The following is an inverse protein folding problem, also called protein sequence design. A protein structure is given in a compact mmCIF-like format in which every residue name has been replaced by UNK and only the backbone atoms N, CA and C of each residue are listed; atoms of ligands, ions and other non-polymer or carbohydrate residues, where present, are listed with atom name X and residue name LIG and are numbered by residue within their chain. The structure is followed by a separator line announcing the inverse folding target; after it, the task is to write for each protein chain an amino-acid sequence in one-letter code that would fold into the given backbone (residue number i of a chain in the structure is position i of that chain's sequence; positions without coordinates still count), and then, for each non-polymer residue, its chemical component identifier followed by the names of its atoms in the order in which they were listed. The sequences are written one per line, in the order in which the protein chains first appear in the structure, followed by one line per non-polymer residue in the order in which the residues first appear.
data_IF_702847021251
#
_entry.id   IF_702847021251
#
_cell.length_a   1.000
_cell.length_b   1.000
_cell.length_c   1.000
_cell.angle_alpha   90.00
_cell.angle_beta   90.00
_cell.angle_gamma   90.00
#
_symmetry.space_group_name_H-M   'P 1'
#
loop_
_entity.id
_entity.type
_entity.pdbx_description
1 polymer ?
#
# COMPACT_ATOMS: atom_id res chain seq x y z
N UNK A 1 -37.73 -14.92 -20.42
CA UNK A 1 -36.77 -15.46 -19.82
C UNK A 1 -37.47 -14.89 -18.38
N UNK A 2 -37.48 -15.41 -17.16
CA UNK A 2 -38.04 -15.02 -16.32
C UNK A 2 -37.34 -13.94 -15.48
N UNK A 3 -37.86 -12.47 -15.12
CA UNK A 3 -37.49 -11.30 -14.49
C UNK A 3 -36.30 -12.29 -13.64
N UNK A 4 -36.51 -13.19 -12.73
CA UNK A 4 -36.03 -13.99 -11.70
C UNK A 4 -34.84 -14.48 -11.95
N UNK A 5 -34.63 -14.69 -13.63
CA UNK A 5 -33.71 -15.19 -14.21
C UNK A 5 -32.46 -14.85 -14.43
N UNK A 6 -32.82 -13.25 -14.95
CA UNK A 6 -32.40 -12.30 -15.24
C UNK A 6 -31.06 -11.83 -14.18
N UNK A 7 -31.93 -11.75 -12.63
CA UNK A 7 -31.39 -11.38 -11.48
C UNK A 7 -30.11 -12.51 -11.13
N UNK A 8 -29.95 -13.46 -11.74
CA UNK A 8 -29.13 -14.44 -11.19
C UNK A 8 -28.01 -13.97 -12.33
N UNK A 9 -27.68 -13.57 -13.40
CA UNK A 9 -26.62 -13.65 -14.20
C UNK A 9 -26.07 -12.32 -14.27
N UNK A 10 -26.51 -11.36 -13.54
CA UNK A 10 -26.00 -9.29 -13.62
C UNK A 10 -26.72 -9.15 -12.27
N UNK A 11 -25.28 -8.18 -11.91
CA UNK A 11 -25.62 -7.21 -10.70
C UNK A 11 -27.18 -6.95 -11.15
N UNK A 12 -27.60 -6.67 -10.16
CA UNK A 12 -28.75 -5.88 -9.96
C UNK A 12 -29.25 -4.74 -8.06
N UNK A 13 -30.20 -3.96 -8.21
CA UNK A 13 -30.32 -2.89 -7.61
C UNK A 13 -31.66 -3.87 -6.73
N UNK A 14 -31.73 -3.27 -5.25
CA UNK A 14 -33.01 -3.66 -4.19
C UNK A 14 -34.73 -3.41 -5.15
N UNK A 15 -34.20 -2.05 -6.24
CA UNK A 15 -35.60 -1.11 -6.29
C UNK A 15 -35.97 -2.67 -7.85
N UNK A 16 -34.78 -3.29 -8.43
CA UNK A 16 -35.02 -4.08 -9.81
C UNK A 16 -35.49 -5.43 -9.20
N UNK A 17 -34.91 -5.96 -8.12
CA UNK A 17 -35.35 -6.95 -7.07
C UNK A 17 -36.83 -7.39 -7.08
N UNK A 18 -37.52 -5.94 -6.59
CA UNK A 18 -38.86 -5.99 -6.27
C UNK A 18 -39.99 -5.42 -7.81
N UNK A 19 -39.28 -4.99 -8.97
CA UNK A 19 -40.07 -4.66 -9.84
C UNK A 19 -40.25 -6.23 -10.64
N UNK A 20 -39.25 -6.93 -9.93
CA UNK A 20 -39.21 -8.50 -10.92
C UNK A 20 -39.75 -9.55 -9.49
N UNK A 21 -40.56 -8.71 -8.65
CA UNK A 21 -41.31 -9.61 -7.76
C UNK A 21 -40.89 -10.12 -6.65
N UNK A 22 -39.00 -10.31 -6.58
CA UNK A 22 -38.79 -9.92 -5.51
C UNK A 22 -38.82 -9.43 -4.09
N UNK A 23 -39.65 -9.70 -2.48
CA UNK A 23 -39.38 -9.06 -1.91
C UNK A 23 -38.23 -8.64 -0.93
N UNK A 24 -37.95 -7.70 -0.24
CA UNK A 24 -37.31 -7.18 -0.35
C UNK A 24 -36.75 -8.23 1.46
N UNK A 25 -37.94 -9.36 2.13
CA UNK A 25 -37.93 -10.32 2.67
C UNK A 25 -37.02 -11.39 2.08
N UNK A 26 -37.49 -11.75 0.72
CA UNK A 26 -36.77 -13.14 0.38
C UNK A 26 -35.34 -12.35 -0.34
N UNK A 27 -35.21 -11.28 -0.43
CA UNK A 27 -33.68 -10.70 -0.71
C UNK A 27 -32.53 -10.73 0.28
N UNK A 28 -33.24 -10.57 1.23
CA UNK A 28 -32.65 -11.06 2.49
C UNK A 28 -31.93 -12.39 3.39
N UNK A 29 -33.30 -13.44 3.16
CA UNK A 29 -33.10 -14.39 3.31
C UNK A 29 -31.86 -15.09 2.05
N UNK A 30 -31.91 -14.59 0.90
CA UNK A 30 -31.10 -15.24 -0.19
C UNK A 30 -29.52 -14.52 0.28
N UNK A 31 -29.53 -13.30 0.80
CA UNK A 31 -28.10 -13.04 1.63
C UNK A 31 -27.48 -13.71 2.76
N UNK A 32 -28.37 -13.99 3.64
CA UNK A 32 -28.33 -15.08 4.88
C UNK A 32 -28.05 -16.19 4.31
N UNK A 33 -28.24 -16.63 3.43
CA UNK A 33 -27.76 -18.16 2.50
C UNK A 33 -26.53 -18.40 2.03
N UNK A 34 -25.85 -17.00 1.69
CA UNK A 34 -24.83 -16.98 0.78
C UNK A 34 -25.39 -17.12 -0.89
N UNK A 35 -26.52 -17.51 -0.95
CA UNK A 35 -27.05 -17.05 -2.40
C UNK A 35 -26.68 -15.83 -3.35
N UNK A 36 -27.21 -15.28 -2.86
CA UNK A 36 -26.40 -13.42 -3.10
C UNK A 36 -25.66 -13.11 -2.21
N UNK A 37 -24.62 -12.30 -3.26
CA UNK A 37 -23.98 -11.33 -2.24
C UNK A 37 -24.15 -9.97 -2.43
N UNK A 38 -23.49 -8.95 -1.88
CA UNK A 38 -23.39 -7.71 -1.78
C UNK A 38 -22.28 -7.15 -2.28
N UNK A 39 -22.00 -6.30 -3.48
CA UNK A 39 -20.88 -6.39 -4.47
C UNK A 39 -20.77 -4.66 -4.11
N UNK A 40 -21.68 -4.17 -4.59
CA UNK A 40 -21.74 -2.59 -3.85
C UNK A 40 -22.49 -2.16 -2.76
N UNK A 41 -22.62 -0.95 -2.50
CA UNK A 41 -23.45 -0.93 -1.29
C UNK A 41 -25.11 -0.44 -2.52
N UNK A 42 -25.94 -1.09 -1.95
CA UNK A 42 -27.65 -1.62 -2.20
C UNK A 42 -27.02 -2.10 -4.01
N UNK A 43 -26.47 -2.38 -4.39
CA UNK A 43 -25.86 -3.42 -5.43
C UNK A 43 -25.78 -5.50 -4.68
N UNK A 44 -26.58 -6.25 -5.78
CA UNK A 44 -26.31 -7.10 -5.24
C UNK A 44 -25.78 -8.06 -6.64
N UNK A 45 -25.22 -9.14 -6.62
CA UNK A 45 -25.24 -10.21 -7.46
C UNK A 45 -24.95 -11.88 -7.29
N UNK A 46 -25.75 -12.73 -7.63
CA UNK A 46 -25.04 -14.07 -7.00
C UNK A 46 -24.22 -14.77 -6.96
N UNK A 47 -23.74 -15.30 -5.69
CA UNK A 47 -22.52 -15.61 -5.40
C UNK A 47 -21.86 -16.51 -6.18
N UNK A 48 -22.39 -17.35 -7.03
CA UNK A 48 -21.66 -18.32 -7.92
C UNK A 48 -20.97 -17.05 -9.01
N UNK A 49 -21.33 -16.37 -9.09
CA UNK A 49 -20.75 -15.09 -10.31
C UNK A 49 -19.18 -14.81 -9.99
N UNK A 50 -18.32 -15.03 -10.52
CA UNK A 50 -17.33 -14.18 -10.49
C UNK A 50 -16.58 -13.30 -10.44
N UNK A 51 -16.13 -12.79 -9.55
CA UNK A 51 -15.71 -11.07 -9.22
C UNK A 51 -14.65 -10.69 -10.43
N UNK A 52 -15.23 -9.87 -11.27
CA UNK A 52 -14.26 -9.52 -12.59
C UNK A 52 -14.32 -8.28 -12.71
N UNK A 53 -13.64 -7.29 -13.45
CA UNK A 53 -13.94 -6.21 -13.80
C UNK A 53 -15.10 -5.70 -14.24
N UNK A 54 -15.55 -6.98 -15.45
CA UNK A 54 -17.01 -6.54 -16.13
C UNK A 54 -18.07 -6.08 -15.59
N UNK A 55 -17.95 -7.22 -14.08
CA UNK A 55 -18.80 -7.81 -13.03
C UNK A 55 -18.60 -6.01 -12.35
N UNK A 56 -17.95 -5.46 -11.74
CA UNK A 56 -17.61 -4.41 -11.32
C UNK A 56 -17.95 -2.93 -11.67
N UNK A 57 -17.62 -3.06 -12.89
CA UNK A 57 -18.12 -2.00 -14.25
C UNK A 57 -19.64 -1.80 -14.02
N UNK A 58 -20.10 -2.90 -14.19
CA UNK A 58 -22.01 -3.21 -14.30
C UNK A 58 -22.39 -2.48 -13.20
N UNK A 59 -21.84 -3.25 -12.15
CA UNK A 59 -22.40 -3.15 -10.61
C UNK A 59 -22.38 -1.70 -10.16
N UNK A 60 -21.17 -0.53 -10.96
CA UNK A 60 -20.99 0.80 -10.90
C UNK A 60 -22.09 1.47 -11.29
N UNK A 61 -22.26 1.06 -12.80
CA UNK A 61 -22.86 1.52 -13.80
C UNK A 61 -24.49 2.02 -13.17
N UNK A 62 -25.26 1.20 -12.09
CA UNK A 62 -26.66 0.80 -11.64
C UNK A 62 -26.24 2.36 -10.86
N UNK A 63 -25.76 2.77 -9.98
CA UNK A 63 -25.83 3.45 -9.74
C UNK A 63 -25.29 4.80 -9.69
N UNK A 64 -24.41 4.96 -10.56
CA UNK A 64 -23.07 6.30 -10.80
C UNK A 64 -24.49 7.02 -11.88
N UNK A 65 -24.64 8.34 -11.38
CA UNK A 65 -24.79 9.40 -12.66
C UNK A 65 -23.74 9.61 -13.84
N UNK A 66 -24.29 9.72 -15.18
CA UNK A 66 -23.29 10.13 -16.09
C UNK A 66 -21.95 10.66 -15.94
N UNK A 67 -22.76 12.22 -15.29
CA UNK A 67 -21.53 13.01 -15.42
C UNK A 67 -20.80 12.43 -14.38
N UNK A 68 -20.58 11.41 -13.50
CA UNK A 68 -19.70 11.19 -12.07
C UNK A 68 -18.37 10.26 -12.85
N UNK A 69 -17.19 10.11 -12.20
CA UNK A 69 -16.19 9.70 -12.46
C UNK A 69 -16.01 8.72 -10.94
N UNK A 70 -15.54 7.66 -11.00
CA UNK A 70 -14.89 6.69 -9.87
C UNK A 70 -13.86 6.81 -9.85
N UNK A 71 -13.34 7.50 -8.73
CA UNK A 71 -12.25 7.97 -7.78
C UNK A 71 -11.65 6.61 -6.61
N UNK A 72 -9.98 7.17 -6.30
CA UNK A 72 -10.07 6.75 -4.99
C UNK A 72 -9.64 5.76 -5.03
N UNK A 73 -10.01 4.37 -3.50
CA UNK A 73 -9.98 3.14 -3.46
C UNK A 73 -10.75 2.27 -4.48
N UNK A 74 -12.19 3.02 -5.18
CA UNK A 74 -13.17 2.56 -5.67
C UNK A 74 -12.44 2.04 -7.49
N UNK A 75 -12.07 3.05 -7.54
CA UNK A 75 -11.10 3.66 -9.04
C UNK A 75 -9.99 2.51 -9.15
N UNK A 76 -9.00 2.05 -7.66
CA UNK A 76 -8.38 1.57 -7.97
C UNK A 76 -9.27 -0.26 -8.21
N UNK A 77 -10.29 -0.59 -7.40
CA UNK A 77 -10.83 -1.58 -7.14
C UNK A 77 -11.58 -1.70 -9.03
N UNK A 78 -11.96 -0.82 -9.46
CA UNK A 78 -12.32 -0.90 -10.74
C UNK A 78 -10.99 -0.96 -11.73
N UNK A 79 -9.45 -0.85 -11.63
CA UNK A 79 -8.55 -1.31 -12.25
C UNK A 79 -7.88 -2.42 -11.61
N UNK A 80 -9.01 -3.37 -11.32
CA UNK A 80 -8.29 -4.76 -10.10
C UNK A 80 -7.65 -4.87 -9.20
N UNK A 81 -7.56 -3.70 -8.44
CA UNK A 81 -6.49 -3.14 -7.24
C UNK A 81 -7.71 -3.37 -6.12
N UNK A 82 -7.92 -4.46 -4.79
CA UNK A 82 -8.55 -4.54 -4.22
C UNK A 82 -7.29 -3.79 -2.72
N UNK A 83 -7.40 -2.83 -2.90
CA UNK A 83 -6.58 -2.37 -1.02
C UNK A 83 -7.48 -2.45 -0.16
N UNK A 84 -6.69 -3.25 0.64
CA UNK A 84 -7.11 -3.90 1.53
C UNK A 84 -6.55 -2.81 3.10
N UNK A 85 -7.85 -3.04 3.71
CA UNK A 85 -7.59 -1.94 5.35
C UNK A 85 -7.49 -3.24 6.22
N UNK A 86 -6.07 -3.06 7.30
CA UNK A 86 -5.88 -3.79 8.02
C UNK A 86 -7.30 -3.91 9.03
N UNK A 87 -8.23 -3.28 9.04
CA UNK A 87 -9.75 -3.29 9.88
C UNK A 87 -10.93 -3.51 8.79
N UNK A 88 -10.37 -3.37 7.75
CA UNK A 88 -11.86 -3.56 6.55
C UNK A 88 -12.32 -4.62 6.25
N UNK A 89 -12.03 -5.67 6.60
CA UNK A 89 -12.07 -7.28 5.99
C UNK A 89 -13.41 -7.25 6.21
N UNK A 90 -14.86 -6.72 6.21
CA UNK A 90 -15.87 -7.40 6.46
C UNK A 90 -16.87 -6.43 5.82
N UNK A 91 -16.64 -5.28 5.45
CA UNK A 91 -17.33 -3.80 4.99
C UNK A 91 -17.54 -3.91 3.53
N UNK A 92 -18.69 -3.88 2.94
CA UNK A 92 -18.90 -4.10 1.86
C UNK A 92 -18.49 -2.39 1.09
N UNK A 93 -17.58 -2.27 0.20
CA UNK A 93 -16.81 -1.27 -0.18
C UNK A 93 -18.24 -0.01 -0.90
N UNK A 94 -17.83 1.06 -0.20
CA UNK A 94 -18.90 1.91 -0.46
C UNK A 94 -18.12 2.39 -1.63
N UNK A 95 -18.49 3.49 -2.64
CA UNK A 95 -18.11 3.86 -4.18
C UNK A 95 -17.60 5.49 -3.88
N UNK A 96 -16.46 5.40 -4.41
CA UNK A 96 -15.74 6.93 -3.93
C UNK A 96 -16.49 7.33 -5.79
N UNK A 97 -16.95 8.08 -5.90
CA UNK A 97 -17.06 9.03 -7.00
C UNK A 97 -17.35 10.66 -7.03
N UNK A 98 -16.63 11.65 -7.98
CA UNK A 98 -16.65 12.54 -7.91
C UNK A 98 -17.70 13.16 -8.98
N UNK A 99 -17.95 14.52 -8.77
CA UNK A 99 -18.63 15.46 -9.88
C UNK A 99 -18.02 16.01 -10.86
N UNK A 100 -17.77 16.19 -12.36
CA UNK A 100 -17.08 16.78 -13.03
C UNK A 100 -17.98 17.79 -13.55
N UNK A 101 -17.73 18.81 -14.50
CA UNK A 101 -18.15 19.70 -15.31
C UNK A 101 -19.09 20.50 -14.58
N UNK A 102 -18.86 20.78 -13.93
CA UNK A 102 -20.10 21.80 -12.63
C UNK A 102 -21.21 21.05 -11.88
N UNK A 103 -21.31 19.82 -12.18
CA UNK A 103 -22.37 19.10 -11.58
C UNK A 103 -22.06 19.02 -9.61
N UNK A 104 -23.36 18.83 -9.59
CA UNK A 104 -23.18 18.43 -7.82
C UNK A 104 -22.72 17.29 -7.61
N UNK A 105 -21.69 16.86 -6.52
CA UNK A 105 -22.07 15.61 -5.95
C UNK A 105 -22.78 14.71 -5.86
N UNK A 106 -23.38 13.35 -6.27
CA UNK A 106 -24.03 12.45 -5.76
C UNK A 106 -24.21 12.71 -4.13
N UNK A 107 -25.66 12.61 -3.86
CA UNK A 107 -25.92 12.57 -2.56
C UNK A 107 -26.79 11.24 -2.44
N UNK A 108 -26.26 10.14 -2.91
CA UNK A 108 -26.89 8.70 -3.08
C UNK A 108 -26.51 7.88 -1.61
N UNK A 109 -26.85 7.53 -1.13
CA UNK A 109 -26.74 6.85 0.07
C UNK A 109 -25.42 5.53 -0.37
N UNK A 110 -24.05 5.47 0.12
CA UNK A 110 -23.42 4.40 -0.03
C UNK A 110 -22.18 5.19 -1.48
N UNK A 111 -22.77 6.49 -1.79
CA UNK A 111 -21.47 7.03 -2.43
C UNK A 111 -21.22 7.78 -2.05
N UNK A 112 -19.75 8.33 -1.96
CA UNK A 112 -18.88 9.13 -1.09
C UNK A 112 -19.07 10.70 -2.64
N UNK A 113 -19.68 11.36 -2.51
CA UNK A 113 -19.44 12.45 -3.37
C UNK A 113 -18.47 13.42 -3.45
N UNK A 114 -17.93 14.28 -4.21
CA UNK A 114 -17.03 15.74 -3.83
C UNK A 114 -17.30 15.87 -5.60
N UNK A 115 -16.00 17.38 -5.01
CA UNK A 115 -15.85 17.34 -6.49
C UNK A 115 -14.27 17.83 -6.63
N UNK A 116 -13.67 17.67 -7.82
CA UNK A 116 -12.19 18.25 -7.54
C UNK A 116 -12.52 18.40 -9.14
N UNK A 117 -10.71 18.90 -9.57
CA UNK A 117 -10.83 19.17 -11.05
C UNK A 117 -9.83 18.14 -11.68
N UNK A 118 -10.44 17.64 -12.57
CA UNK A 118 -9.77 16.28 -13.40
C UNK A 118 -9.49 17.06 -14.70
N UNK A 119 -7.85 16.75 -15.58
CA UNK A 119 -7.88 16.59 -16.85
C UNK A 119 -8.38 15.49 -17.53
N UNK A 120 -8.50 16.17 -19.12
CA UNK A 120 -9.05 15.22 -20.09
C UNK A 120 -8.05 13.30 -19.42
N UNK A 121 -6.77 14.15 -20.01
CA UNK A 121 -5.81 12.95 -19.53
C UNK A 121 -5.88 12.31 -18.57
N UNK A 122 -6.70 12.93 -17.49
CA UNK A 122 -6.99 11.77 -16.06
C UNK A 122 -8.05 11.02 -16.14
N UNK A 123 -8.40 11.01 -16.86
CA UNK A 123 -9.95 10.02 -16.84
C UNK A 123 -9.94 9.11 -18.41
N UNK A 124 -10.34 7.65 -18.19
CA UNK A 124 -10.84 6.79 -19.17
C UNK A 124 -11.60 6.09 -18.54
N UNK A 125 -11.96 5.52 -19.87
CA UNK A 125 -13.48 4.56 -19.64
C UNK A 125 -12.75 3.12 -19.43
N UNK A 126 -13.49 2.09 -18.25
CA UNK A 126 -13.78 0.85 -18.04
C UNK A 126 -15.50 0.27 -17.74
N UNK A 127 -15.05 -0.70 -19.11
CA UNK A 127 -16.80 -1.36 -19.32
C UNK A 127 -17.73 0.14 -18.86
N UNK A 128 -17.41 0.80 -20.16
CA UNK A 128 -18.84 2.04 -19.83
C UNK A 128 -18.64 3.32 -19.10
N UNK A 129 -17.58 3.13 -18.01
CA UNK A 129 -17.93 3.69 -16.89
C UNK A 129 -16.71 4.86 -16.95
N UNK A 130 -16.85 5.54 -16.24
CA UNK A 130 -15.49 7.00 -16.07
C UNK A 130 -15.46 6.37 -14.98
N UNK A 131 -13.45 6.66 -14.97
CA UNK A 131 -12.85 6.25 -13.72
C UNK A 131 -11.14 7.25 -13.85
N UNK A 132 -10.77 7.46 -12.58
CA UNK A 132 -9.71 8.09 -12.76
C UNK A 132 -8.50 7.28 -13.47
N UNK A 133 -7.84 7.68 -14.29
CA UNK A 133 -6.44 6.89 -14.77
C UNK A 133 -5.35 6.02 -13.76
N UNK A 134 -5.01 5.20 -13.89
CA UNK A 134 -3.86 4.29 -13.14
C UNK A 134 -3.02 4.96 -11.89
N UNK A 135 -2.68 6.19 -12.78
CA UNK A 135 -1.65 7.25 -12.11
C UNK A 135 -1.95 7.92 -11.17
N UNK A 136 -3.20 8.61 -12.09
CA UNK A 136 -4.12 9.57 -11.09
C UNK A 136 -4.81 9.10 -9.86
N UNK A 137 -5.58 7.96 -9.81
CA UNK A 137 -5.83 6.94 -8.74
C UNK A 137 -5.01 7.16 -7.59
N UNK A 138 -3.57 5.97 -8.20
CA UNK A 138 -2.38 5.84 -7.42
C UNK A 138 -1.96 7.07 -6.59
N UNK A 139 -2.41 8.44 -7.02
CA UNK A 139 -1.10 9.74 -6.32
C UNK A 139 -2.99 10.14 -5.23
N UNK A 140 -4.25 9.88 -5.91
CA UNK A 140 -5.28 10.67 -4.98
C UNK A 140 -5.41 9.45 -3.87
N UNK A 141 -5.50 8.27 -3.69
CA UNK A 141 -5.24 7.22 -2.99
C UNK A 141 -4.37 7.71 -1.83
N UNK A 142 -3.31 8.08 -2.59
CA UNK A 142 -2.02 8.04 -1.56
C UNK A 142 -2.02 9.39 -1.06
N UNK A 143 -2.49 10.52 -1.31
CA UNK A 143 -3.23 11.98 -0.85
C UNK A 143 -3.98 11.65 0.16
N UNK A 144 -4.91 10.75 0.31
CA UNK A 144 -6.32 11.29 0.42
C UNK A 144 -7.02 9.97 1.33
N UNK A 145 -6.34 8.91 1.37
CA UNK A 145 -7.03 7.45 2.16
C UNK A 145 -5.95 6.92 3.54
N UNK A 146 -4.78 7.59 3.71
CA UNK A 146 -4.36 7.34 4.74
C UNK A 146 -2.76 6.32 4.33
N UNK A 147 -1.60 6.41 5.25
CA UNK A 147 -0.23 6.46 4.90
C UNK A 147 -0.46 4.90 4.52
N UNK A 148 -0.80 3.78 4.81
CA UNK A 148 -0.75 2.81 4.80
C UNK A 148 -1.37 1.99 3.35
N UNK A 149 -2.64 2.64 3.03
CA UNK A 149 -3.08 2.42 2.10
C UNK A 149 -2.51 2.96 0.77
N UNK A 150 -1.75 4.20 1.34
CA UNK A 150 -1.72 5.17 0.28
C UNK A 150 -0.20 4.96 -0.28
N UNK A 151 0.84 4.12 0.39
CA UNK A 151 1.85 3.19 -0.07
C UNK A 151 1.60 1.42 -0.58
N UNK A 152 0.64 1.08 -0.07
CA UNK A 152 0.38 -0.04 -0.73
C UNK A 152 -0.41 0.29 -2.02
N UNK A 153 -1.03 1.22 -2.28
CA UNK A 153 -1.55 2.07 -3.52
C UNK A 153 -0.69 2.43 -4.63
N UNK A 154 0.68 2.79 -4.22
CA UNK A 154 1.87 3.09 -4.91
C UNK A 154 2.15 2.12 -5.51
N UNK A 155 2.59 1.19 -4.71
CA UNK A 155 3.23 -0.06 -4.88
C UNK A 155 3.09 -1.12 -5.87
N UNK A 156 1.79 -1.03 -5.52
CA UNK A 156 0.75 -1.87 -6.64
C UNK A 156 0.46 -1.40 -8.08
N UNK A 157 0.04 -0.13 -8.35
CA UNK A 157 0.05 0.44 -9.34
C UNK A 157 1.25 0.51 -10.08
N UNK A 158 2.20 0.79 -9.40
CA UNK A 158 3.65 0.60 -10.02
C UNK A 158 3.44 -0.51 -10.87
N UNK A 159 3.56 -1.65 -9.75
CA UNK A 159 4.27 -2.93 -10.04
C UNK A 159 2.85 -3.39 -11.63
N UNK A 160 1.79 -3.25 -10.71
CA UNK A 160 0.89 -3.57 -12.45
C UNK A 160 0.54 -2.82 -13.88
N UNK A 161 1.17 -1.42 -13.84
CA UNK A 161 0.66 -0.41 -14.62
C UNK A 161 2.00 -0.08 -14.94
N UNK A 162 3.14 -0.53 -14.62
CA UNK A 162 4.49 -0.03 -14.95
C UNK A 162 4.80 1.42 -14.54
N UNK A 163 3.97 1.80 -13.94
CA UNK A 163 4.09 3.37 -13.50
C UNK A 163 5.36 3.72 -12.59
N UNK A 164 6.03 4.40 -13.43
CA UNK A 164 7.61 4.80 -12.66
C UNK A 164 7.51 5.90 -11.66
N UNK A 165 8.70 6.10 -10.89
CA UNK A 165 9.34 6.59 -9.82
C UNK A 165 8.68 8.45 -10.45
N UNK A 166 9.79 8.36 -11.75
CA UNK A 166 9.30 9.57 -12.43
C UNK A 166 7.95 10.40 -12.76
N UNK A 167 6.76 9.19 -13.28
CA UNK A 167 6.19 9.39 -13.53
C UNK A 167 5.22 9.70 -12.06
N UNK A 168 5.30 9.31 -11.19
CA UNK A 168 4.65 10.07 -9.77
C UNK A 168 5.29 11.52 -9.62
N UNK A 169 6.65 11.80 -9.60
CA UNK A 169 7.36 12.88 -9.29
C UNK A 169 6.63 13.79 -10.72
N UNK A 170 6.64 13.46 -11.73
CA UNK A 170 5.71 14.26 -12.65
C UNK A 170 4.72 14.72 -11.93
N UNK A 171 3.61 14.29 -11.39
CA UNK A 171 2.01 14.51 -11.18
C UNK A 171 2.44 15.19 -9.85
N UNK A 172 3.59 15.37 -9.03
CA UNK A 172 3.61 16.31 -7.98
C UNK A 172 3.13 17.44 -7.78
N UNK A 173 3.39 18.04 -8.94
CA UNK A 173 3.38 19.50 -9.16
C UNK A 173 2.02 20.08 -9.42
N UNK A 174 0.72 18.89 -9.95
CA UNK A 174 -0.16 19.19 -10.11
C UNK A 174 -1.42 18.99 -9.08
N UNK A 175 -0.32 18.53 -7.66
CA UNK A 175 -1.15 18.74 -6.44
C UNK A 175 -0.54 19.64 -5.70
N UNK A 176 -0.07 21.17 -6.19
CA UNK A 176 0.99 22.10 -5.02
C UNK A 176 -0.18 22.63 -4.50
N UNK A 177 -0.10 22.84 -3.21
CA UNK A 177 -1.31 23.46 -2.63
C UNK A 177 -2.85 22.95 -1.92
N UNK A 178 -2.92 21.77 -2.42
CA UNK A 178 -3.79 20.78 -2.22
C UNK A 178 -3.38 20.03 -0.78
N UNK A 179 -5.01 19.36 0.35
CA UNK A 179 -4.57 18.64 0.99
C UNK A 179 -3.40 17.22 0.71
N UNK A 180 -3.34 17.15 1.45
CA UNK A 180 -1.95 15.24 1.63
C UNK A 180 -0.93 15.49 0.70
N UNK A 181 -0.87 16.58 -0.07
CA UNK A 181 -0.03 16.78 -0.75
C UNK A 181 2.04 16.17 -0.10
N UNK A 182 2.16 16.92 0.68
CA UNK A 182 2.79 16.51 1.80
C UNK A 182 3.44 14.45 1.92
N UNK A 183 2.43 14.47 2.23
CA UNK A 183 1.85 12.75 2.48
C UNK A 183 2.21 12.31 1.37
N UNK A 184 1.58 12.58 0.00
CA UNK A 184 2.29 12.15 -1.55
C UNK A 184 3.39 11.81 -1.77
N UNK A 185 4.23 12.94 -1.42
CA UNK A 185 5.64 13.19 -1.96
C UNK A 185 6.74 12.36 -1.27
N UNK A 186 6.41 12.24 0.43
CA UNK A 186 7.11 11.10 1.20
C UNK A 186 6.61 9.79 0.88
N UNK A 187 5.55 9.57 0.19
CA UNK A 187 5.56 7.81 0.17
C UNK A 187 5.59 7.88 -1.14
N UNK A 188 5.46 8.59 -2.37
CA UNK A 188 6.54 8.57 -3.59
C UNK A 188 7.66 8.57 -3.46
N UNK A 189 8.69 8.92 -2.85
CA UNK A 189 9.78 9.01 -2.16
C UNK A 189 10.03 7.19 -1.81
N UNK A 190 9.20 6.53 -1.20
CA UNK A 190 9.08 5.44 -0.54
C UNK A 190 8.70 4.33 -1.57
N UNK A 191 7.74 4.67 -2.03
CA UNK A 191 7.40 3.70 -3.24
C UNK A 191 8.56 2.65 -3.85
N UNK A 192 7.92 1.18 -4.13
CA UNK A 192 8.64 0.95 -5.45
C UNK A 192 7.34 -0.08 -5.81
N UNK A 193 8.36 -0.78 -6.80
CA UNK A 193 7.55 -1.83 -8.00
C UNK A 193 7.75 -3.10 -7.53
N UNK A 194 8.53 -3.14 -6.61
CA UNK A 194 9.32 -4.33 -6.16
C UNK A 194 8.08 -5.37 -5.36
N UNK A 195 7.20 -4.65 -3.88
CA UNK A 195 6.43 -5.23 -3.55
C UNK A 195 6.00 -6.02 -3.84
N UNK A 196 5.36 -7.42 -3.31
CA UNK A 196 4.64 -8.70 -4.41
C UNK A 196 3.23 -8.40 -3.40
N UNK A 197 3.43 -7.83 -2.12
CA UNK A 197 1.76 -7.53 -1.22
C UNK A 197 1.55 -6.10 -0.88
N UNK A 198 0.86 -6.31 -0.04
CA UNK A 198 0.12 -4.61 0.28
C UNK A 198 0.61 -4.86 1.98
N UNK A 199 0.53 -5.96 2.89
CA UNK A 199 1.85 -6.23 3.54
C UNK A 199 2.70 -5.63 3.74
N UNK A 200 3.75 -6.41 2.79
CA UNK A 200 5.13 -6.01 2.97
C UNK A 200 5.58 -4.32 2.86
N UNK A 201 4.44 -3.73 1.89
CA UNK A 201 4.60 -2.17 1.48
C UNK A 201 4.22 -1.39 2.89
N UNK A 202 3.11 -1.71 4.16
CA UNK A 202 2.70 -1.69 4.84
C UNK A 202 4.31 -1.28 6.67
N UNK A 203 4.46 -2.66 6.43
CA UNK A 203 5.83 -3.00 7.28
C UNK A 203 7.42 -1.88 6.92
N UNK A 204 7.50 -1.88 5.34
CA UNK A 204 8.09 -1.01 4.99
C UNK A 204 8.32 0.56 5.56
N UNK A 205 6.62 1.10 5.36
CA UNK A 205 6.41 2.53 5.62
C UNK A 205 6.41 2.44 7.33
N UNK A 206 5.84 1.24 7.86
CA UNK A 206 6.16 1.82 9.93
C UNK A 206 7.57 2.00 10.14
N UNK A 207 8.26 0.98 9.60
CA UNK A 207 10.06 0.71 9.50
C UNK A 207 10.46 2.21 9.55
N UNK A 208 9.77 2.99 8.19
CA UNK A 208 10.26 4.48 8.22
C UNK A 208 10.12 5.71 8.99
N UNK A 209 8.44 5.64 9.32
CA UNK A 209 7.74 5.69 9.97
C UNK A 209 8.03 5.90 11.63
N UNK A 210 9.08 5.04 11.63
CA UNK A 210 9.63 4.89 13.01
C UNK A 210 11.00 5.64 12.99
N UNK A 211 11.66 5.75 12.32
CA UNK A 211 12.66 6.47 12.06
C UNK A 211 14.05 5.57 12.02
N UNK A 212 13.72 4.32 11.51
CA UNK A 212 14.89 3.38 11.02
C UNK A 212 15.02 3.90 9.65
N UNK A 213 16.05 3.28 9.25
CA UNK A 213 17.04 3.46 8.25
C UNK A 213 15.92 1.89 7.32
N UNK A 214 15.48 2.58 5.68
CA UNK A 214 14.52 1.91 4.89
C UNK A 214 15.58 0.30 4.56
N UNK A 215 14.19 -0.59 4.74
CA UNK A 215 14.89 -1.24 4.17
C UNK A 215 15.10 -2.05 2.48
N UNK A 216 15.45 -2.76 1.95
CA UNK A 216 15.52 -3.58 0.56
C UNK A 216 14.24 -4.07 0.23
N UNK A 217 13.83 -3.76 -0.57
CA UNK A 217 12.54 -4.73 -0.44
C UNK A 217 12.95 -5.89 -1.91
N UNK A 218 12.64 -6.99 -1.58
CA UNK A 218 13.01 -8.19 -1.75
C UNK A 218 14.50 -9.01 -2.66
N UNK A 219 14.78 -8.83 -1.40
CA UNK A 219 16.44 -9.16 -1.37
C UNK A 219 16.69 -10.52 -1.70
N UNK A 220 17.46 -11.11 -2.47
CA UNK A 220 17.95 -12.48 -2.76
C UNK A 220 19.32 -13.05 -1.69
N UNK A 221 19.29 -14.17 -0.96
CA UNK A 221 20.18 -14.73 -0.02
C UNK A 221 20.34 -16.41 -0.85
N UNK A 222 21.95 -16.90 -0.52
CA UNK A 222 22.15 -18.33 -1.15
C UNK A 222 22.10 -18.82 -0.11
N UNK A 223 21.25 -19.76 0.01
CA UNK A 223 20.83 -20.89 1.15
C UNK A 223 21.94 -21.62 0.44
N UNK A 224 23.14 -22.13 1.52
CA UNK A 224 24.22 -23.37 0.74
C UNK A 224 23.35 -24.63 0.82
N UNK A 225 22.40 -25.15 1.30
CA UNK A 225 21.66 -26.34 1.00
C UNK A 225 20.56 -26.35 0.43
N UNK A 226 19.87 -25.11 0.46
CA UNK A 226 18.92 -25.06 0.06
C UNK A 226 18.48 -24.09 -1.26
N UNK A 227 19.42 -23.34 -1.84
CA UNK A 227 19.35 -22.52 -3.03
C UNK A 227 19.35 -21.29 -2.59
N UNK A 228 18.49 -20.44 -3.78
CA UNK A 228 18.00 -18.91 -3.76
C UNK A 228 16.95 -18.81 -2.81
N UNK A 229 17.27 -18.29 -1.25
CA UNK A 229 16.08 -17.39 -0.59
C UNK A 229 15.43 -15.86 -1.13
N UNK A 230 14.36 -15.79 -1.09
CA UNK A 230 13.46 -14.34 -1.52
C UNK A 230 13.38 -13.81 0.44
N UNK A 231 13.92 -12.71 0.78
CA UNK A 231 12.90 -11.86 1.55
C UNK A 231 12.19 -10.61 1.16
N UNK A 232 11.48 -10.55 1.65
CA UNK A 232 10.17 -9.13 1.23
C UNK A 232 10.87 -7.77 1.98
N UNK A 233 11.63 -7.69 3.23
CA UNK A 233 12.40 -6.46 3.19
C UNK A 233 13.45 -6.98 3.85
N UNK A 234 14.58 -6.54 3.65
CA UNK A 234 15.96 -6.78 4.10
C UNK A 234 16.96 -5.70 4.34
N UNK A 235 17.88 -5.82 5.31
CA UNK A 235 19.14 -5.20 5.14
C UNK A 235 20.37 -6.01 5.07
N UNK A 236 20.70 -6.40 3.61
CA UNK A 236 21.60 -7.17 3.46
C UNK A 236 22.95 -7.43 3.92
N UNK A 237 23.45 -5.53 3.83
CA UNK A 237 25.09 -5.73 4.67
C UNK A 237 24.96 -6.28 6.11
N UNK A 238 23.68 -5.96 6.89
CA UNK A 238 23.43 -6.11 8.57
C UNK A 238 22.65 -7.89 8.56
N UNK A 239 22.76 -8.38 7.25
CA UNK A 239 22.35 -9.50 7.26
C UNK A 239 21.08 -9.59 8.34
N UNK A 240 19.65 -9.10 8.06
CA UNK A 240 18.49 -8.94 8.76
C UNK A 240 17.68 -8.73 8.01
N UNK A 241 16.31 -9.68 7.85
CA UNK A 241 15.63 -9.38 7.01
C UNK A 241 13.96 -9.33 7.90
N UNK A 242 13.11 -8.34 7.37
CA UNK A 242 11.85 -8.86 8.24
C UNK A 242 10.84 -8.83 7.01
N UNK A 243 9.88 -10.27 7.81
CA UNK A 243 8.97 -10.56 6.87
C UNK A 243 7.57 -10.06 7.57
N UNK A 244 6.37 -10.15 6.26
CA UNK A 244 4.90 -10.41 7.05
C UNK A 244 4.49 -11.69 7.00
N UNK A 245 4.19 -12.48 7.73
CA UNK A 245 3.35 -13.51 8.30
C UNK A 245 1.93 -13.40 8.36
N UNK A 246 1.39 -13.85 6.89
CA UNK A 246 -0.12 -13.86 6.43
C UNK A 246 -0.65 -15.30 6.64
N UNK A 247 -0.44 -15.46 7.69
CA UNK A 247 -0.71 -16.70 7.98
C UNK A 247 -2.47 -17.24 8.19
N UNK A 248 -3.33 -16.61 7.82
CA UNK A 248 -4.55 -16.06 7.29
C UNK A 248 -4.71 -16.77 5.66
N UNK A 249 -3.93 -16.24 5.20
CA UNK A 249 -3.58 -16.43 3.27
C UNK A 249 -3.06 -18.08 3.18
N UNK A 250 -2.18 -18.65 3.79
CA UNK A 250 -1.47 -19.81 3.71
C UNK A 250 -2.82 -21.10 3.71
N UNK A 251 -3.38 -21.79 2.82
CA UNK A 251 -4.19 -22.53 3.33
C UNK A 251 -4.18 -24.01 3.59
N UNK A 252 -2.73 -24.84 4.03
CA UNK A 252 -2.03 -25.66 4.25
C UNK A 252 -1.19 -25.88 5.19
N UNK A 253 -0.60 -26.95 6.11
CA UNK A 253 0.24 -26.89 7.19
C UNK A 253 1.34 -27.40 6.63
N UNK A 254 1.75 -27.63 5.08
CA UNK A 254 2.50 -28.14 4.31
C UNK A 254 3.57 -26.67 3.81
N UNK A 255 2.83 -26.02 3.63
CA UNK A 255 3.18 -24.16 3.52
C UNK A 255 3.70 -23.74 4.39
N UNK A 256 3.27 -23.58 5.45
CA UNK A 256 3.99 -23.17 6.70
C UNK A 256 4.84 -23.74 6.98
N UNK A 257 5.32 -25.07 6.98
CA UNK A 257 5.96 -25.87 7.49
C UNK A 257 7.54 -25.84 6.35
N UNK A 258 6.93 -25.26 5.26
CA UNK A 258 7.96 -24.72 3.97
C UNK A 258 8.96 -23.40 4.97
N UNK A 259 7.53 -22.73 5.08
CA UNK A 259 8.50 -20.91 5.44
C UNK A 259 9.20 -21.31 6.76
N UNK A 260 8.79 -22.24 7.68
CA UNK A 260 9.49 -22.50 8.63
C UNK A 260 10.82 -22.68 8.93
N UNK A 261 11.05 -23.80 7.76
CA UNK A 261 12.22 -24.75 7.46
C UNK A 261 13.16 -23.33 6.38
N UNK A 262 12.63 -22.73 5.42
CA UNK A 262 13.20 -21.33 4.87
C UNK A 262 13.78 -20.39 5.96
N UNK A 263 12.85 -19.86 6.81
CA UNK A 263 13.50 -18.70 7.72
C UNK A 263 14.47 -19.60 8.89
N UNK A 264 14.41 -21.08 9.24
CA UNK A 264 15.73 -21.46 10.13
C UNK A 264 16.85 -21.33 9.33
N UNK A 265 16.53 -21.99 7.77
CA UNK A 265 17.92 -21.91 7.26
C UNK A 265 18.49 -20.90 7.39
N UNK A 266 17.57 -19.60 6.76
CA UNK A 266 18.10 -17.87 6.91
C UNK A 266 18.63 -17.69 8.32
N UNK A 267 18.32 -18.27 9.38
CA UNK A 267 18.98 -18.27 10.53
C UNK A 267 20.09 -18.72 10.78
N UNK A 268 20.45 -20.28 10.34
CA UNK A 268 21.44 -20.91 9.91
C UNK A 268 22.70 -19.96 9.42
N UNK A 269 22.07 -19.47 7.85
CA UNK A 269 23.09 -18.63 7.54
C UNK A 269 23.67 -17.11 8.27
N UNK A 270 23.02 -17.35 9.44
CA UNK A 270 23.36 -15.90 9.81
C UNK A 270 22.85 -14.82 9.96
N UNK A 271 21.27 -14.89 9.62
CA UNK A 271 20.16 -13.72 9.14
C UNK A 271 19.66 -13.51 10.66
N UNK A 272 18.92 -12.33 11.03
CA UNK A 272 18.28 -11.92 11.69
C UNK A 272 16.80 -12.04 11.29
N UNK A 273 15.78 -12.69 11.42
CA UNK A 273 14.86 -13.03 10.80
C UNK A 273 13.47 -12.47 11.56
N UNK A 274 13.29 -11.31 11.55
CA UNK A 274 12.09 -10.92 12.50
C UNK A 274 10.93 -10.79 11.64
N UNK A 275 9.42 -11.53 11.96
CA UNK A 275 8.22 -12.10 11.46
C UNK A 275 7.52 -10.56 11.66
N UNK A 276 6.66 -10.83 11.07
CA UNK A 276 5.44 -9.26 11.24
C UNK A 276 4.06 -10.03 11.12
N UNK A 277 3.50 -10.38 11.91
CA UNK A 277 2.38 -10.62 11.90
C UNK A 277 0.69 -9.57 12.32
N UNK A 278 -0.45 -9.68 11.31
CA UNK A 278 -1.32 -9.38 10.98
C UNK A 278 -1.96 -8.23 12.59
N UNK A 279 -2.09 -8.71 13.51
CA UNK A 279 -2.04 -8.29 14.68
C UNK A 279 -1.49 -7.38 15.29
N UNK A 280 -0.10 -7.45 15.22
CA UNK A 280 1.22 -6.84 15.26
C UNK A 280 1.77 -5.21 14.29
N UNK A 281 0.67 -4.90 13.29
CA UNK A 281 0.58 -3.80 12.16
C UNK A 281 -0.27 -2.79 13.47
N UNK A 282 -0.90 -2.65 13.89
CA UNK A 282 -1.66 -1.60 14.62
C UNK A 282 -0.82 -1.39 16.03
N UNK A 283 -1.11 0.20 16.33
CA UNK A 283 -0.13 1.41 16.89
C UNK A 283 -0.29 0.41 17.97
N UNK A 284 -1.10 -0.09 18.85
CA UNK A 284 -0.38 -1.28 20.22
C UNK A 284 0.73 -2.02 20.40
N UNK A 285 0.97 -2.67 18.85
CA UNK A 285 1.18 -4.01 18.94
C UNK A 285 3.12 -4.00 18.27
N UNK A 286 2.73 -3.15 17.54
CA UNK A 286 4.07 -2.56 16.43
C UNK A 286 5.47 -2.13 17.15
N UNK A 287 5.42 -1.75 17.82
CA UNK A 287 6.82 -1.32 18.88
C UNK A 287 7.18 -2.79 19.20
N UNK A 288 7.15 -3.60 19.28
CA UNK A 288 7.53 -4.59 20.09
C UNK A 288 9.01 -5.08 19.25
N UNK A 289 8.11 -5.14 17.96
CA UNK A 289 9.11 -5.59 16.36
C UNK A 289 9.63 -4.52 15.67
N UNK A 290 9.47 -3.29 16.09
CA UNK A 290 10.28 -2.57 15.48
C UNK A 290 11.37 -1.38 16.69
N UNK A 291 10.63 -2.06 18.34
CA UNK A 291 12.37 -1.73 18.81
C UNK A 291 13.22 -3.27 18.84
N UNK A 292 12.87 -4.12 18.67
CA UNK A 292 13.48 -5.82 18.19
C UNK A 292 14.49 -5.24 16.88
N UNK A 293 13.77 -4.34 16.10
CA UNK A 293 14.65 -4.49 14.75
C UNK A 293 15.22 -3.04 14.77
N UNK A 294 15.37 -2.10 15.42
CA UNK A 294 16.03 -1.45 16.00
C UNK A 294 17.55 -1.28 17.19
N UNK A 295 17.15 -2.39 17.71
CA UNK A 295 18.42 -3.65 18.93
C UNK A 295 19.15 -3.72 17.77
N UNK A 296 18.73 -5.06 16.80
CA UNK A 296 19.44 -5.50 15.88
C UNK A 296 20.39 -4.91 14.78
N UNK A 297 19.78 -3.94 14.19
CA UNK A 297 20.47 -2.97 13.70
C UNK A 297 21.56 -2.65 14.54
N UNK A 298 21.20 -1.59 15.95
CA UNK A 298 22.33 -1.19 16.27
C UNK A 298 23.55 -2.27 17.22
N UNK A 299 22.82 -3.52 17.08
CA UNK A 299 24.44 -4.51 16.93
C UNK A 299 24.99 -4.86 16.26
N UNK A 300 24.59 -5.02 15.18
CA UNK A 300 25.14 -5.07 13.82
C UNK A 300 25.63 -4.11 12.91
N UNK A 301 25.22 -2.43 13.28
CA UNK A 301 26.20 -1.32 12.58
C UNK A 301 27.83 -2.04 13.13
N UNK A 302 28.36 -1.26 12.17
CA UNK A 302 30.14 -1.46 12.40
C UNK A 302 30.19 -0.09 13.67
N UNK A 303 30.53 -0.68 14.47
CA UNK A 303 31.28 0.56 15.56
C UNK A 303 31.76 1.47 15.40
N UNK A 304 31.35 2.73 14.76
CA UNK A 304 32.45 3.67 14.20
C UNK A 304 33.94 3.61 15.39
N UNK A 305 34.69 3.30 14.41
CA UNK A 305 36.02 3.39 15.39
C UNK A 305 35.76 4.83 15.95
N UNK A 306 36.27 5.15 16.72
CA UNK A 306 35.91 6.81 17.60
C UNK A 306 37.05 6.71 17.14
N UNK A 307 37.37 8.00 16.27
CA UNK A 307 38.90 8.83 15.92
C UNK A 307 39.47 9.31 17.05
N UNK A 308 40.00 8.57 17.88
CA UNK A 308 41.63 8.65 18.54
C UNK A 308 42.03 10.34 18.13
N UNK A 309 41.54 11.33 19.13
CA UNK A 309 42.14 12.47 18.55
C UNK A 309 42.67 12.20 19.31
N UNK A 310 44.72 12.28 18.80
CA UNK A 310 45.62 11.80 19.72
C UNK A 310 45.39 13.66 19.67
N UNK A 311 45.59 13.67 21.15
CA UNK A 311 45.64 14.76 21.84
C UNK A 311 47.33 15.44 21.00
N UNK A 312 47.60 16.09 20.26
CA UNK A 312 49.15 16.70 20.01
C UNK A 312 49.16 16.93 20.92
N UNK A 313 50.68 16.75 21.97
CA UNK A 313 51.08 17.13 23.04
C UNK A 313 52.05 18.49 22.16
N UNK A 314 51.20 19.47 23.10
CA UNK A 314 51.73 20.84 22.87
C UNK A 314 53.05 21.46 23.60
N UNK A 315 53.66 20.83 23.17
CA UNK A 315 55.14 21.15 23.28
C UNK A 315 56.03 21.09 22.66
N UNK A 316 56.03 22.51 21.93
CA UNK A 316 56.59 22.72 20.69
C UNK A 316 57.19 23.80 22.06
N UNK A 317 58.99 23.53 21.80
CA UNK A 317 60.15 24.36 22.56
C UNK A 317 60.40 25.60 21.76
N UNK A 318 60.04 26.47 22.73
CA UNK A 318 59.99 27.88 22.58
C UNK A 318 60.97 28.24 21.99
N UNK A 319 61.77 28.65 20.07
CA UNK A 319 62.63 29.21 20.29
C UNK A 319 62.79 30.87 20.69
N UNK A 320 63.53 31.28 21.07
CA UNK A 320 63.47 32.42 21.78
C UNK A 320 65.01 33.04 20.97
N UNK A 321 64.45 33.93 19.36
CA UNK A 321 64.82 34.61 18.81
C UNK A 321 66.02 35.55 19.86
N UNK A 322 67.18 35.62 19.66
CA UNK A 322 67.94 36.33 20.21
C UNK A 322 68.05 37.85 19.14
N UNK A 323 67.91 38.46 19.67
CA UNK A 323 67.42 40.50 18.99
C UNK A 323 68.83 39.93 18.53
N UNK A 324 70.13 39.93 17.65
CA UNK A 324 70.88 40.99 17.71
C UNK A 324 70.79 42.46 16.75
N UNK A 325 71.36 43.25 17.18
CA UNK A 325 71.53 44.93 17.33
C UNK A 325 72.33 45.05 16.42
N UNK A 326 72.24 45.72 15.53
CA UNK A 326 73.39 46.45 13.97
C UNK A 326 74.15 47.22 14.76
N UNK A 327 75.55 47.60 14.74
CA UNK A 327 76.65 48.41 15.15
C UNK A 327 75.52 49.89 14.34
N UNK A 328 75.46 51.01 15.11
CA UNK A 328 75.38 52.53 13.99
C UNK A 328 76.77 52.40 13.64
N UNK A 329 76.48 53.63 12.63
CA UNK A 329 77.19 54.43 11.76
C UNK A 329 76.79 55.72 11.42
#
# INVERSE_FOLDING_TARGET
MDALNQLRSAPFTAAMADDAGMSRRQLRRLLARNDLRQILYGVYVAAAIPDDLTLRANAAALVLPDHAVVCDVSAAWLHGIDLLHVADLVLVPRLDAISIDGHVGSRRNGVFGGKRTLRADEVMTIGGIRVTTPLRTACDVARLRGRLRGIAALDEFRRRFAITEADLRAMLPRFAGQRGVVQLRELVALSTDQADSQPESWVRLLIHDAGLPVPQPQVWAWLPERGAARMENAYERLRIAVEYDGAEFHSSDEDREHDDERRSALREAGWTVIVVRREQLGPDKREVWLRQLAAAIRDRQPRALSKRVYARDSAAPSYRRRRTTPPRR
#
